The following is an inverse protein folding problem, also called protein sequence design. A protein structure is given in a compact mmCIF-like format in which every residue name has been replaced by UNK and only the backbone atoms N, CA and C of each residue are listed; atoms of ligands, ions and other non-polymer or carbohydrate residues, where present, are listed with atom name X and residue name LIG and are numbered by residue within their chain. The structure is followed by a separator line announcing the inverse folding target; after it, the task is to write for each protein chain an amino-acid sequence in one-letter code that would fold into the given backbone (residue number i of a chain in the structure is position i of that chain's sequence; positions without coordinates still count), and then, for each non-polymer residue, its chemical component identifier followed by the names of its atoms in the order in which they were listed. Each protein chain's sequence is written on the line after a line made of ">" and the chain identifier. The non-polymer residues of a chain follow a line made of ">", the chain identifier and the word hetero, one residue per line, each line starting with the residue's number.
data_IF_568205363319
#
_entry.id   IF_568205363319
#
_cell.length_a   1.000
_cell.length_b   1.000
_cell.length_c   1.000
_cell.angle_alpha   90.00
_cell.angle_beta   90.00
_cell.angle_gamma   90.00
#
_symmetry.space_group_name_H-M   'P 1'
#
loop_
_entity.id
_entity.type
_entity.pdbx_description
1 polymer ?
#
# COMPACT_ATOMS: atom_id res chain seq x y z
N UNK A 1 17.67 -5.66 -7.25
CA UNK A 1 17.01 -6.64 -8.01
C UNK A 1 16.84 -6.24 -9.53
N UNK A 2 16.43 -7.23 -10.70
CA UNK A 2 16.83 -6.75 -11.70
C UNK A 2 15.75 -7.48 -12.94
N UNK A 3 15.75 -8.68 -13.36
CA UNK A 3 15.15 -9.03 -14.64
C UNK A 3 13.72 -9.88 -13.98
N UNK A 4 13.10 -8.90 -12.94
CA UNK A 4 11.91 -10.23 -12.19
C UNK A 4 10.57 -9.01 -12.34
N UNK A 5 10.98 -7.96 -12.34
CA UNK A 5 9.74 -6.41 -12.26
C UNK A 5 9.04 -6.50 -13.21
N UNK A 6 7.57 -6.61 -13.29
CA UNK A 6 6.88 -6.65 -14.76
C UNK A 6 6.87 -7.93 -16.01
N UNK A 7 8.42 -8.49 -15.86
CA UNK A 7 8.78 -9.32 -16.38
C UNK A 7 7.77 -10.75 -17.54
N UNK A 8 8.62 -11.38 -18.75
CA UNK A 8 7.62 -12.70 -18.68
C UNK A 8 8.86 -12.98 -18.89
N UNK A 9 8.48 -15.04 -19.16
CA UNK A 9 9.66 -15.68 -19.40
C UNK A 9 9.50 -16.79 -18.05
N UNK A 10 9.61 -18.22 -18.21
CA UNK A 10 9.66 -19.23 -17.34
C UNK A 10 10.93 -18.77 -16.23
N UNK A 11 11.29 -18.50 -16.45
CA UNK A 11 13.11 -17.98 -15.50
C UNK A 11 12.96 -16.95 -14.94
N UNK A 12 11.91 -15.82 -15.08
CA UNK A 12 11.58 -14.48 -14.87
C UNK A 12 10.33 -14.56 -13.70
N UNK A 13 9.09 -15.44 -13.92
CA UNK A 13 8.29 -14.98 -14.10
C UNK A 13 7.47 -16.14 -13.27
N UNK A 14 7.25 -16.61 -11.85
CA UNK A 14 7.09 -17.62 -10.62
C UNK A 14 5.89 -17.32 -10.96
N UNK A 15 4.36 -18.43 -11.15
CA UNK A 15 3.24 -18.32 -10.23
C UNK A 15 2.33 -16.94 -10.99
N UNK A 16 2.45 -17.13 -12.23
CA UNK A 16 1.64 -16.22 -12.90
C UNK A 16 -0.10 -16.69 -13.32
N UNK A 17 -0.13 -17.67 -13.40
CA UNK A 17 -1.39 -19.12 -13.37
C UNK A 17 -2.37 -18.60 -12.46
N UNK A 18 -1.49 -18.66 -11.02
CA UNK A 18 -2.40 -18.20 -9.60
C UNK A 18 -2.93 -16.54 -9.92
N UNK A 19 -1.61 -16.03 -10.20
CA UNK A 19 -2.29 -14.20 -9.69
C UNK A 19 -3.19 -13.97 -11.41
N UNK A 20 -3.17 -14.75 -12.40
CA UNK A 20 -3.93 -14.72 -13.32
C UNK A 20 -5.54 -14.98 -13.22
N UNK A 21 -5.38 -16.31 -12.66
CA UNK A 21 -6.72 -16.72 -11.65
C UNK A 21 -7.24 -16.03 -10.92
N UNK A 22 -6.48 -15.41 -9.87
CA UNK A 22 -6.85 -14.78 -8.88
C UNK A 22 -7.15 -13.03 -9.44
N UNK A 23 -6.64 -13.04 -10.11
CA UNK A 23 -7.29 -11.62 -11.03
C UNK A 23 -8.89 -11.79 -11.72
N UNK A 24 -9.16 -12.89 -12.15
CA UNK A 24 -10.66 -13.10 -13.14
C UNK A 24 -11.33 -13.48 -12.28
N UNK A 25 -11.09 -14.09 -10.46
CA UNK A 25 -12.07 -14.73 -9.69
C UNK A 25 -12.32 -13.31 -9.02
N UNK A 26 -11.63 -12.29 -8.79
CA UNK A 26 -11.54 -10.89 -8.47
C UNK A 26 -12.86 -10.13 -9.05
N UNK A 27 -12.87 -9.75 -10.11
CA UNK A 27 -13.72 -9.70 -11.33
C UNK A 27 -15.30 -10.23 -11.09
N UNK A 28 -15.33 -11.37 -11.16
CA UNK A 28 -16.06 -12.26 -11.12
C UNK A 28 -16.95 -12.15 -9.74
N UNK A 29 -16.37 -12.41 -8.36
CA UNK A 29 -16.66 -11.69 -7.63
C UNK A 29 -17.07 -10.34 -7.17
N UNK A 30 -17.09 -9.63 -8.54
CA UNK A 30 -17.43 -7.81 -8.51
C UNK A 30 -16.71 -7.01 -7.43
N UNK A 31 -15.59 -7.66 -6.67
CA UNK A 31 -14.04 -7.08 -6.42
C UNK A 31 -13.91 -6.02 -7.39
N UNK A 32 -13.87 -4.94 -6.98
CA UNK A 32 -12.68 -3.47 -8.18
C UNK A 32 -11.44 -3.73 -8.05
N UNK A 33 -11.12 -4.95 -8.32
CA UNK A 33 -9.70 -4.91 -8.37
C UNK A 33 -8.98 -3.88 -9.78
N UNK A 34 -8.32 -3.26 -9.34
CA UNK A 34 -7.48 -2.14 -10.65
C UNK A 34 -6.23 -2.68 -11.38
N UNK A 35 -5.96 -4.18 -11.02
CA UNK A 35 -4.70 -4.13 -11.61
C UNK A 35 -3.60 -5.16 -10.72
N UNK A 36 -2.73 -5.87 -11.51
CA UNK A 36 -1.72 -6.98 -11.25
C UNK A 36 -0.24 -6.52 -11.94
N UNK A 37 0.90 -7.01 -11.26
CA UNK A 37 1.99 -7.08 -11.79
C UNK A 37 2.88 -7.75 -11.52
N UNK A 38 4.10 -8.53 -11.66
CA UNK A 38 5.24 -9.17 -11.60
C UNK A 38 6.12 -7.85 -9.94
N UNK A 39 6.18 -8.59 -9.05
CA UNK A 39 6.85 -7.39 -7.98
C UNK A 39 8.55 -8.20 -8.32
N UNK A 40 9.35 -6.91 -7.50
CA UNK A 40 10.81 -6.74 -7.69
C UNK A 40 12.01 -8.30 -6.90
N UNK A 41 10.97 -8.68 -6.10
CA UNK A 41 10.95 -9.80 -5.61
C UNK A 41 10.78 -11.14 -6.28
N UNK A 42 11.79 -12.38 -6.92
CA UNK A 42 11.13 -13.81 -8.03
C UNK A 42 10.06 -14.09 -7.77
N UNK A 43 9.31 -14.16 -7.78
CA UNK A 43 7.48 -15.37 -6.80
C UNK A 43 6.89 -14.09 -6.03
N UNK A 44 6.99 -12.45 -6.08
CA UNK A 44 6.46 -11.67 -5.56
C UNK A 44 5.63 -10.91 -6.55
N UNK A 45 4.20 -10.48 -6.13
CA UNK A 45 3.12 -10.04 -7.04
C UNK A 45 2.88 -9.52 -6.16
N UNK A 46 1.69 -8.35 -7.04
CA UNK A 46 0.80 -7.39 -6.35
C UNK A 46 -0.35 -7.45 -7.21
N UNK A 47 -1.43 -6.77 -6.35
CA UNK A 47 -2.52 -6.40 -6.63
C UNK A 47 -3.01 -5.84 -6.43
N UNK A 48 -4.00 -5.01 -7.18
CA UNK A 48 -4.46 -3.24 -6.44
C UNK A 48 -6.10 -3.83 -6.37
N UNK A 49 -6.90 -3.10 -5.53
CA UNK A 49 -7.69 -2.55 -5.11
C UNK A 49 -8.04 -1.65 -4.87
N UNK A 50 -9.73 -1.27 -5.77
CA UNK A 50 -10.08 0.18 -6.13
C UNK A 50 -9.97 1.15 -7.01
N UNK A 51 -10.21 2.85 -7.06
CA UNK A 51 -10.70 3.04 -5.69
C UNK A 51 -12.01 2.24 -5.43
N UNK A 52 -11.61 2.63 -3.82
CA UNK A 52 -13.40 2.02 -2.89
C UNK A 52 -13.46 3.02 -1.90
N UNK A 53 -14.73 3.01 -1.66
CA UNK A 53 -14.92 4.23 -0.75
C UNK A 53 -16.03 3.64 1.05
N UNK A 54 -14.44 4.42 1.46
CA UNK A 54 -14.46 3.89 3.15
C UNK A 54 -14.46 2.41 3.77
N UNK A 55 -15.58 2.24 4.01
CA UNK A 55 -15.34 0.65 5.02
C UNK A 55 -15.40 -0.30 3.43
N UNK A 56 -15.63 -0.08 2.44
CA UNK A 56 -15.47 -0.91 1.28
C UNK A 56 -13.96 -1.18 0.96
N UNK A 57 -13.41 -0.48 1.09
CA UNK A 57 -11.82 -0.63 0.85
C UNK A 57 -11.39 -2.09 1.60
N UNK A 58 -12.21 -1.85 2.89
CA UNK A 58 -11.53 -3.22 3.59
C UNK A 58 -11.66 -4.27 3.32
N UNK A 59 -13.46 -4.40 3.56
CA UNK A 59 -14.41 -5.01 2.67
C UNK A 59 -13.86 -6.26 1.34
N UNK A 60 -13.91 -5.24 0.31
CA UNK A 60 -12.79 -5.95 -1.06
C UNK A 60 -11.00 -6.43 -0.62
N UNK A 61 -10.61 -5.68 0.22
CA UNK A 61 -9.24 -6.04 0.27
C UNK A 61 -9.37 -7.56 1.48
N UNK A 62 -9.76 -7.70 2.15
CA UNK A 62 -10.34 -8.96 2.64
C UNK A 62 -10.48 -9.89 2.18
N UNK A 63 -11.74 -9.86 1.12
CA UNK A 63 -12.14 -10.32 0.16
C UNK A 63 -11.36 -10.96 -0.70
N UNK A 64 -10.61 -10.49 -1.20
CA UNK A 64 -9.74 -10.61 -2.22
C UNK A 64 -8.19 -11.53 -2.30
N UNK A 65 -7.96 -11.57 -0.29
CA UNK A 65 -7.18 -11.87 0.21
C UNK A 65 -7.77 -13.11 0.28
N UNK A 66 -8.86 -13.57 1.08
CA UNK A 66 -9.54 -14.70 0.88
C UNK A 66 -9.37 -15.70 -0.52
N UNK A 67 -9.93 -14.75 -1.62
CA UNK A 67 -9.89 -15.22 -2.59
C UNK A 67 -8.44 -15.97 -3.31
N UNK A 68 -8.00 -15.37 -3.21
CA UNK A 68 -5.66 -15.70 -2.80
C UNK A 68 -5.38 -16.66 -2.56
N UNK A 69 -5.91 -16.98 -1.02
CA UNK A 69 -5.32 -18.18 -0.60
C UNK A 69 -5.95 -19.01 -0.74
N UNK A 70 -7.30 -19.44 -1.34
CA UNK A 70 -8.56 -19.97 -1.81
C UNK A 70 -7.50 -20.68 -2.81
N UNK A 71 -7.01 -19.71 -3.93
CA UNK A 71 -6.45 -20.05 -5.49
C UNK A 71 -5.11 -21.23 -5.32
N UNK A 72 -4.36 -20.34 -3.90
CA UNK A 72 -3.23 -20.91 -3.22
C UNK A 72 -3.55 -22.08 -2.85
N UNK A 73 -4.23 -22.29 -1.93
CA UNK A 73 -4.47 -24.23 -1.37
C UNK A 73 -4.63 -24.88 -2.80
N UNK A 74 -5.65 -24.57 -4.06
CA UNK A 74 -5.65 -25.23 -4.95
C UNK A 74 -4.41 -25.29 -5.55
N UNK A 75 -4.16 -24.90 -5.87
CA UNK A 75 -2.52 -25.04 -6.57
C UNK A 75 -1.18 -26.14 -5.60
N UNK A 76 -1.64 -26.12 -4.26
CA UNK A 76 -0.83 -26.37 -3.43
C UNK A 76 0.43 -25.56 -3.10
N UNK A 77 0.34 -24.02 -3.28
CA UNK A 77 1.59 -23.07 -2.96
C UNK A 77 0.87 -22.26 -1.31
N UNK A 78 1.75 -21.87 -1.03
CA UNK A 78 1.31 -20.68 0.34
C UNK A 78 1.73 -19.42 -0.11
N UNK A 79 0.55 -18.93 0.14
CA UNK A 79 0.75 -17.15 0.06
C UNK A 79 0.96 -16.69 1.61
N UNK A 80 1.97 -15.66 1.39
CA UNK A 80 2.71 -15.16 2.72
C UNK A 80 2.50 -13.69 2.44
N UNK A 81 1.71 -13.21 3.81
CA UNK A 81 1.78 -11.32 3.70
C UNK A 81 3.15 -10.80 4.65
N UNK A 82 3.74 -11.69 5.02
CA UNK A 82 4.97 -11.47 6.23
C UNK A 82 5.66 -9.82 5.23
N UNK A 83 5.67 -8.80 5.73
CA UNK A 83 6.57 -7.66 5.22
C UNK A 83 7.89 -7.99 5.44
N UNK A 84 8.95 -8.83 5.24
CA UNK A 84 10.09 -9.56 5.13
C UNK A 84 10.17 -10.64 5.35
N UNK A 85 9.88 -11.15 3.83
CA UNK A 85 9.38 -12.81 4.10
C UNK A 85 11.18 -13.53 3.96
N UNK A 86 12.32 -12.74 3.20
CA UNK A 86 13.19 -13.45 3.01
C UNK A 86 14.31 -12.05 3.52
N UNK A 87 15.04 -12.43 4.13
CA UNK A 87 15.95 -11.81 4.81
C UNK A 87 17.12 -10.94 3.86
N UNK A 88 17.68 -10.06 4.05
CA UNK A 88 19.06 -9.54 3.34
C UNK A 88 18.55 -8.65 2.41
N UNK A 89 19.40 -8.93 1.17
CA UNK A 89 19.04 -7.73 -0.05
C UNK A 89 17.84 -8.18 -1.11
N UNK A 90 16.98 -8.61 -0.60
CA UNK A 90 15.60 -8.68 -1.28
C UNK A 90 14.32 -7.89 -0.71
N UNK A 91 13.70 -7.46 -1.99
CA UNK A 91 12.38 -6.34 -1.51
C UNK A 91 11.87 -6.90 -0.47
N UNK A 92 11.20 -6.57 0.52
CA UNK A 92 10.27 -7.06 1.12
C UNK A 92 8.35 -6.69 0.56
N UNK A 93 7.92 -6.47 1.10
CA UNK A 93 6.42 -6.85 0.76
C UNK A 93 5.10 -5.50 1.21
N UNK A 94 4.74 -4.51 0.80
CA UNK A 94 4.20 -3.59 1.30
C UNK A 94 2.61 -3.66 0.61
N UNK A 95 1.91 -2.86 1.77
CA UNK A 95 0.32 -2.40 1.24
C UNK A 95 0.25 -0.89 1.04
N UNK A 96 0.90 -0.28 0.20
CA UNK A 96 0.51 1.16 -0.15
C UNK A 96 -0.80 1.52 -0.19
N UNK A 97 -0.98 2.12 0.55
CA UNK A 97 -2.62 2.79 0.45
C UNK A 97 -2.78 4.02 -0.64
N UNK A 98 -3.10 4.14 -1.39
CA UNK A 98 -3.83 5.63 -2.04
C UNK A 98 -4.87 6.20 -1.19
N UNK A 99 -4.88 7.75 -1.01
CA UNK A 99 -5.84 8.29 -0.47
C UNK A 99 -6.06 9.31 -1.03
N UNK A 100 -7.10 9.91 -1.17
CA UNK A 100 -7.93 11.32 -1.70
C UNK A 100 -9.11 11.73 -1.04
N UNK A 101 -9.52 12.75 -0.38
CA UNK A 101 -10.97 13.16 -0.08
C UNK A 101 -11.48 14.08 -1.46
N UNK A 102 -12.95 14.35 -1.39
CA UNK A 102 -13.72 15.40 -2.61
C UNK A 102 -12.76 16.32 -2.58
N UNK A 103 -12.17 17.36 -1.53
CA UNK A 103 -11.23 18.51 -1.58
C UNK A 103 -9.67 18.13 -2.05
N UNK A 104 -9.52 17.28 -1.78
CA UNK A 104 -7.96 16.39 -2.86
C UNK A 104 -8.01 16.46 -4.09
N UNK A 105 -9.33 15.98 -4.34
CA UNK A 105 -9.61 15.86 -6.24
C UNK A 105 -10.03 16.99 -6.45
N UNK A 106 -10.45 18.30 -5.85
CA UNK A 106 -11.30 19.22 -6.65
C UNK A 106 -9.78 20.28 -6.73
N UNK A 107 -9.86 21.27 -7.39
CA UNK A 107 -9.36 22.30 -7.67
C UNK A 107 -8.86 22.99 -6.80
N UNK A 108 -7.69 22.67 -6.67
CA UNK A 108 -6.44 23.62 -5.49
C UNK A 108 -6.56 22.36 -4.27
N UNK A 109 -6.49 21.16 -4.92
CA UNK A 109 -6.54 20.37 -3.82
C UNK A 109 -5.02 19.79 -3.29
N UNK A 110 -3.83 19.93 -4.21
CA UNK A 110 -2.82 19.85 -3.72
C UNK A 110 -2.19 20.66 -2.19
N UNK A 111 -3.18 21.76 -1.98
CA UNK A 111 -2.81 22.09 -0.78
C UNK A 111 -3.52 21.37 0.20
N UNK A 112 -4.55 21.06 0.02
CA UNK A 112 -5.51 19.83 0.78
C UNK A 112 -4.32 18.80 1.01
N UNK A 113 -3.60 18.46 0.06
CA UNK A 113 -3.00 17.07 0.45
C UNK A 113 -1.89 17.47 1.23
N UNK A 114 -0.89 18.61 0.91
CA UNK A 114 -0.08 18.77 1.36
C UNK A 114 -0.61 19.00 3.31
N UNK A 115 -1.56 19.47 3.38
CA UNK A 115 -1.85 19.98 5.22
C UNK A 115 -2.70 18.27 5.53
N UNK A 116 -2.66 17.51 4.93
CA UNK A 116 -2.84 15.83 5.01
C UNK A 116 -1.47 15.25 5.77
N UNK A 117 -0.31 15.58 5.06
CA UNK A 117 0.71 14.78 5.25
C UNK A 117 1.38 15.41 6.07
N UNK A 118 0.75 16.56 6.34
CA UNK A 118 1.81 17.31 7.84
C UNK A 118 0.97 16.68 8.73
N UNK A 119 -0.30 16.62 8.99
CA UNK A 119 -1.20 15.96 9.48
C UNK A 119 -0.36 14.19 10.36
N UNK A 120 -0.16 13.41 9.25
CA UNK A 120 0.15 11.74 8.80
C UNK A 120 1.89 12.21 9.90
N UNK A 121 2.53 13.28 9.20
CA UNK A 121 3.91 13.13 10.09
C UNK A 121 3.54 13.81 11.22
N UNK A 122 3.05 14.07 12.19
CA UNK A 122 2.97 14.38 13.52
C UNK A 122 2.31 13.21 13.96
N UNK A 123 1.74 12.46 13.44
CA UNK A 123 1.38 11.07 14.04
C UNK A 123 2.11 9.63 13.74
N UNK A 124 3.02 10.06 13.41
CA UNK A 124 4.51 9.47 12.40
C UNK A 124 4.16 7.52 13.01
N UNK A 125 4.69 7.68 14.20
CA UNK A 125 4.70 6.62 14.95
C UNK A 125 3.34 5.63 15.57
N UNK A 126 2.21 6.46 15.51
CA UNK A 126 1.15 6.13 15.79
C UNK A 126 0.46 5.21 14.73
N UNK A 127 0.77 5.77 13.72
CA UNK A 127 0.66 4.86 12.62
C UNK A 127 1.45 3.72 12.28
N UNK A 128 2.52 3.58 12.72
CA UNK A 128 3.68 2.58 12.46
C UNK A 128 2.91 1.52 13.46
N UNK A 129 2.75 1.87 14.63
CA UNK A 129 2.53 0.68 15.53
C UNK A 129 0.85 0.41 15.13
N UNK A 130 0.33 0.54 14.15
CA UNK A 130 -1.14 -0.37 13.60
C UNK A 130 -0.36 -0.33 12.05
N UNK A 131 0.43 -0.13 11.70
CA UNK A 131 0.63 -0.84 9.84
C UNK A 131 1.20 -2.07 9.47
N UNK A 132 1.59 -2.95 10.87
CA UNK A 132 1.72 -3.78 10.72
C UNK A 132 2.91 -4.74 11.59
N UNK A 133 3.01 -5.90 11.93
CA UNK A 133 3.80 -6.26 12.97
C UNK A 133 5.19 -7.06 11.80
N UNK A 134 5.99 -6.95 12.27
CA UNK A 134 7.32 -7.03 11.73
C UNK A 134 8.05 -5.93 10.90
N UNK A 135 7.36 -4.79 10.38
CA UNK A 135 7.72 -3.82 9.36
C UNK A 135 8.88 -2.96 9.58
N UNK A 136 9.34 -2.96 11.16
CA UNK A 136 10.84 -2.97 11.02
C UNK A 136 11.47 -3.72 10.65
N UNK A 137 11.74 -5.05 10.02
CA UNK A 137 12.61 -5.40 9.28
C UNK A 137 12.62 -4.95 7.69
N UNK A 138 11.45 -4.49 7.34
CA UNK A 138 11.07 -3.93 6.33
C UNK A 138 11.54 -2.26 5.60
N UNK A 139 11.19 -1.40 6.51
CA UNK A 139 11.49 0.02 6.85
C UNK A 139 12.26 0.66 7.03
N UNK A 140 13.37 0.21 6.20
CA UNK A 140 14.98 0.38 6.51
C UNK A 140 15.78 1.19 5.98
N UNK A 141 14.96 2.51 5.12
CA UNK A 141 15.64 3.17 4.41
C UNK A 141 16.46 2.78 2.85
N UNK A 142 16.67 1.28 3.16
CA UNK A 142 16.69 0.70 1.51
C UNK A 142 15.58 0.10 1.08
N UNK A 143 15.77 -0.49 -0.48
CA UNK A 143 15.18 -1.00 -0.96
C UNK A 143 13.52 -0.58 -1.34
N UNK A 144 13.87 0.56 -1.88
CA UNK A 144 12.44 1.46 -2.21
C UNK A 144 11.34 1.76 -0.76
N UNK A 145 11.69 1.78 0.41
CA UNK A 145 11.56 2.63 1.32
C UNK A 145 12.24 3.56 2.49
N UNK A 146 11.43 4.22 3.00
CA UNK A 146 12.04 4.77 4.15
C UNK A 146 12.20 4.18 5.58
N UNK A 147 13.02 5.04 6.25
CA UNK A 147 13.62 3.94 7.40
C UNK A 147 12.34 4.77 8.53
N UNK A 148 12.12 3.17 9.08
CA UNK A 148 11.08 3.28 10.26
C UNK A 148 10.67 4.54 11.50
N UNK A 149 12.04 4.96 11.61
CA UNK A 149 11.64 6.25 13.01
C UNK A 149 11.42 7.85 11.97
N UNK A 150 11.61 7.59 10.68
CA UNK A 150 11.65 8.98 9.67
C UNK A 150 10.71 8.83 9.15
N UNK A 151 9.42 10.18 9.10
CA UNK A 151 8.74 10.72 8.05
C UNK A 151 9.55 11.52 7.37
N UNK A 152 9.12 11.05 5.83
CA UNK A 152 9.95 11.67 4.81
C UNK A 152 8.97 11.80 3.49
N UNK A 153 8.45 12.28 3.44
CA UNK A 153 7.12 12.74 1.99
C UNK A 153 8.15 13.72 0.97
N UNK A 154 7.35 12.96 -0.42
CA UNK A 154 7.91 14.10 -1.91
C UNK A 154 7.17 13.33 -3.15
N UNK A 155 7.88 14.06 -4.29
CA UNK A 155 6.86 13.77 -5.39
C UNK A 155 8.12 13.14 -6.05
N UNK A 156 7.04 11.87 -6.90
CA UNK A 156 7.95 11.04 -7.07
C UNK A 156 8.97 10.47 -6.58
N UNK A 157 9.03 10.27 -5.11
CA UNK A 157 9.94 9.55 -4.30
C UNK A 157 9.70 8.55 -3.90
N UNK A 158 10.14 7.38 -4.47
CA UNK A 158 9.55 5.90 -4.03
C UNK A 158 9.87 5.51 -2.86
N UNK A 159 11.76 6.45 -1.97
CA UNK A 159 12.11 6.13 -0.74
C UNK A 159 11.41 7.03 0.10
N UNK A 160 10.43 7.53 -0.01
CA UNK A 160 9.86 8.50 1.10
C UNK A 160 8.58 7.55 1.51
N UNK A 161 8.04 8.22 3.18
CA UNK A 161 7.02 7.40 3.76
C UNK A 161 5.76 7.56 2.85
N UNK A 162 5.82 8.72 2.62
CA UNK A 162 4.38 9.73 1.78
C UNK A 162 4.77 9.93 0.27
N UNK A 163 4.60 9.39 -0.95
CA UNK A 163 4.80 9.95 -2.38
C UNK A 163 3.69 10.74 -2.67
N UNK A 164 4.08 11.75 -3.61
CA UNK A 164 2.81 12.34 -4.24
C UNK A 164 3.00 12.46 -5.95
N UNK A 165 2.35 11.72 -6.59
CA UNK A 165 2.78 11.42 -7.94
C UNK A 165 2.92 12.87 -8.59
N UNK A 166 3.67 12.74 -9.54
CA UNK A 166 4.05 14.02 -10.67
C UNK A 166 2.88 14.17 -11.47
N UNK A 167 1.55 13.44 -11.54
CA UNK A 167 0.37 13.55 -12.52
C UNK A 167 -0.24 15.00 -11.09
N UNK A 168 -0.46 14.34 -9.67
CA UNK A 168 -0.94 15.20 -9.22
C UNK A 168 -0.28 16.45 -8.69
N UNK A 169 0.61 16.08 -8.68
CA UNK A 169 1.47 17.62 -8.57
C UNK A 169 1.04 18.83 -10.21
N UNK A 170 1.25 18.11 -11.10
CA UNK A 170 1.09 18.68 -12.57
C UNK A 170 -0.62 19.42 -12.57
N UNK A 171 -0.96 18.54 -12.37
CA UNK A 171 -2.69 18.91 -12.12
C UNK A 171 -2.76 19.98 -10.68
N UNK A 172 -2.58 20.17 -9.97
CA UNK A 172 -2.82 20.50 -8.63
C UNK A 172 -3.73 20.08 -7.79
N UNK A 173 -4.29 18.81 -7.90
CA UNK A 173 -5.36 18.16 -7.23
C UNK A 173 -4.93 16.33 -7.39
N UNK A 174 -5.83 15.50 -6.82
CA UNK A 174 -5.43 13.96 -6.79
C UNK A 174 -5.17 13.20 -5.41
N UNK A 175 -4.49 12.52 -5.37
CA UNK A 175 -4.11 11.34 -4.27
C UNK A 175 -2.67 11.41 -3.15
N UNK A 176 -2.82 11.22 -2.83
CA UNK A 176 -1.20 10.71 -2.06
C UNK A 176 -1.32 9.31 -1.78
N UNK A 177 0.00 8.94 -1.67
CA UNK A 177 0.47 7.29 -1.53
C UNK A 177 0.97 7.16 -0.57
N UNK A 178 0.44 6.50 0.76
CA UNK A 178 0.84 6.21 1.98
C UNK A 178 1.72 4.64 1.91
N UNK A 179 3.39 4.45 1.64
CA UNK A 179 4.21 3.68 1.59
C UNK A 179 4.80 2.90 2.49
N UNK A 180 4.12 3.15 3.95
CA UNK A 180 4.45 2.86 5.02
C UNK A 180 3.57 1.65 5.68
N UNK A 181 2.48 1.15 5.02
CA UNK A 181 1.79 0.24 5.89
C UNK A 181 2.46 -1.19 5.20
N UNK A 182 2.38 -2.66 6.15
CA UNK A 182 2.75 -3.66 5.51
C UNK A 182 2.32 -4.45 4.73
N UNK A 183 2.86 -5.56 4.25
CA UNK A 183 1.70 -6.38 3.36
C UNK A 183 0.68 -6.98 4.50
N UNK A 184 1.25 -7.32 5.64
CA UNK A 184 -0.01 -8.05 6.72
C UNK A 184 -0.65 -7.07 6.68
N UNK A 185 -0.75 -5.83 6.71
CA UNK A 185 -1.82 -4.98 7.88
C UNK A 185 -3.37 -5.04 7.20
N UNK A 186 -3.96 -4.46 8.79
CA UNK A 186 -5.75 -4.73 8.36
C UNK A 186 -5.59 -3.86 8.07
N UNK A 187 -6.48 -3.67 6.88
CA UNK A 187 -7.05 -2.47 5.88
C UNK A 187 -8.18 -1.99 6.60
N UNK A 188 -8.94 -2.39 7.74
CA UNK A 188 -9.89 -1.74 8.43
C UNK A 188 -9.05 -0.84 9.29
N UNK A 189 -8.15 -1.35 9.97
CA UNK A 189 -7.59 -0.23 11.16
C UNK A 189 -6.59 0.58 10.07
N UNK A 190 -5.87 0.65 8.76
CA UNK A 190 -5.47 1.57 8.14
C UNK A 190 -5.78 2.72 7.60
N UNK A 191 -6.85 1.99 6.77
CA UNK A 191 -8.30 2.97 6.21
C UNK A 191 -8.80 4.08 7.49
N UNK A 192 -9.06 3.42 8.43
CA UNK A 192 -9.82 4.39 9.27
C UNK A 192 -8.79 5.25 9.96
N UNK A 193 -7.96 4.96 10.24
CA UNK A 193 -6.55 5.80 10.78
C UNK A 193 -6.29 6.95 10.03
N UNK A 194 -6.01 6.42 8.70
CA UNK A 194 -5.75 7.51 7.64
C UNK A 194 -6.72 8.60 7.74
N UNK A 195 -8.12 8.06 7.45
CA UNK A 195 -9.51 8.84 7.75
C UNK A 195 -9.51 9.53 8.74
N UNK A 196 -9.30 9.27 10.11
CA UNK A 196 -9.24 10.11 11.12
C UNK A 196 -8.40 11.23 11.48
N UNK A 197 -7.00 10.69 11.05
CA UNK A 197 -5.60 12.11 11.17
C UNK A 197 -6.30 12.76 10.17
N UNK A 198 -6.53 12.72 8.97
CA UNK A 198 -6.08 13.64 8.18
C UNK A 198 -7.96 14.08 7.82
N UNK A 199 -8.69 13.80 8.59
CA UNK A 199 -10.24 14.51 8.53
C UNK A 199 -10.56 14.96 9.84
N UNK A 200 -10.42 13.90 11.19
CA UNK A 200 -11.59 14.37 11.65
C UNK A 200 -9.64 15.14 13.26
N UNK A 201 -8.23 14.60 13.57
CA UNK A 201 -7.64 15.20 13.83
C UNK A 201 -7.41 17.13 13.55
N UNK A 202 -7.52 17.83 14.40
CA UNK A 202 -7.17 19.27 14.40
C UNK A 202 -5.29 19.67 14.88
N UNK A 203 -5.27 20.31 13.67
CA UNK A 203 -3.70 20.84 14.04
C UNK A 203 -3.45 20.94 15.09
N UNK A 204 -2.73 20.27 16.77
CA UNK A 204 -1.63 21.02 17.35
C UNK A 204 -2.52 20.24 18.76
N UNK A 205 -3.47 19.42 18.67
CA UNK A 205 -3.80 18.92 19.96
C UNK A 205 -3.26 17.17 19.90
N UNK A 206 -2.21 17.30 20.71
CA UNK A 206 -1.45 15.81 21.09
C UNK A 206 -2.64 15.39 21.90
N UNK A 207 -3.02 14.11 21.46
CA UNK A 207 -3.98 13.73 22.38
C UNK A 207 -3.19 12.90 23.54
N UNK A 208 -3.39 14.02 24.81
CA UNK A 208 -2.59 13.59 25.84
C UNK A 208 -3.66 12.76 26.38
N UNK A 209 -3.52 11.68 26.56
CA UNK A 209 -3.80 10.82 28.14
C UNK A 209 -3.00 10.24 28.62
#
# INVERSE_FOLDING_TARGET
>A
QGPYYCAAGAEKSYGRDIVDAHYKACLYAGINIGGINAEVMPGQWEFQVGPSVGISAGDELWAARYILERITEIAGVVVSFDPKPIPGEWNGAGAHTNYSTKSMRSEGGYEVIKKAIQKLEARHMEHIAAYGEGNERRLTGRHETADINTFVWGVANRGASVRVGRDTEKEGKGYFEDRRPASNMDPYVVTSMIAETTILCKAGLSNGK
#
